data_IF_506230755873
#
_entry.id   IF_506230755873
#
_cell.length_a   1.000
_cell.length_b   1.000
_cell.length_c   1.000
_cell.angle_alpha   90.00
_cell.angle_beta   90.00
_cell.angle_gamma   90.00
#
_symmetry.space_group_name_H-M   'P 1'
#
loop_
_entity.id
_entity.type
_entity.pdbx_description
1 polymer ?
#
# COMPACT_ATOMS: atom_id res chain seq x y z
N UNK A 1 23.93 14.88 5.42
CA UNK A 1 22.64 13.82 4.89
C UNK A 1 21.81 14.35 4.03
N UNK A 2 21.80 13.91 2.79
CA UNK A 2 21.05 14.91 1.77
C UNK A 2 19.61 14.04 1.86
N UNK A 3 18.38 14.92 1.76
CA UNK A 3 16.84 14.85 1.86
C UNK A 3 16.72 14.05 0.73
N UNK A 4 15.87 12.87 0.73
CA UNK A 4 15.49 12.03 -0.70
C UNK A 4 14.82 12.67 -1.18
N UNK A 5 13.66 13.57 -0.99
CA UNK A 5 12.72 14.07 -1.62
C UNK A 5 13.08 15.84 -2.18
N UNK A 6 13.20 16.85 -0.74
CA UNK A 6 14.13 17.86 -1.48
C UNK A 6 15.45 18.35 -1.45
N UNK A 7 16.19 17.27 -1.78
CA UNK A 7 17.57 16.76 -2.02
C UNK A 7 18.49 18.47 -1.48
N UNK A 8 18.17 18.84 -0.37
CA UNK A 8 19.08 19.61 0.63
C UNK A 8 19.20 18.93 1.51
N UNK A 9 20.55 19.55 2.01
CA UNK A 9 21.42 18.53 3.23
C UNK A 9 20.78 19.34 4.50
N UNK A 10 20.12 18.35 5.33
CA UNK A 10 19.68 18.41 6.33
C UNK A 10 19.15 16.94 7.38
N UNK A 11 18.95 17.64 8.65
CA UNK A 11 18.81 16.16 9.35
C UNK A 11 17.57 15.66 9.20
N UNK A 12 17.94 13.86 8.83
CA UNK A 12 16.90 13.10 8.38
C UNK A 12 16.12 12.70 9.73
N UNK A 13 14.75 12.03 9.17
CA UNK A 13 13.81 11.55 10.40
C UNK A 13 13.58 10.04 10.04
N UNK A 14 13.07 9.42 10.73
CA UNK A 14 13.12 8.07 11.08
C UNK A 14 11.65 7.78 9.90
N UNK A 15 11.63 8.26 8.66
CA UNK A 15 10.63 8.05 7.54
C UNK A 15 10.09 6.73 7.78
N UNK A 16 8.64 6.20 8.04
CA UNK A 16 7.78 5.14 7.73
C UNK A 16 7.64 5.54 6.08
N UNK A 17 8.35 3.69 5.33
CA UNK A 17 7.62 3.42 3.91
C UNK A 17 6.27 3.80 3.86
N UNK A 18 5.38 2.62 4.71
CA UNK A 18 4.41 2.61 4.46
C UNK A 18 3.79 3.43 5.96
N UNK A 19 2.69 4.53 5.94
CA UNK A 19 2.30 5.11 7.37
C UNK A 19 2.21 4.12 8.01
N UNK A 20 2.10 4.95 9.65
CA UNK A 20 1.77 4.02 11.10
C UNK A 20 0.39 4.29 10.83
N UNK A 21 -0.36 4.97 10.57
CA UNK A 21 -1.82 4.90 10.88
C UNK A 21 -2.28 3.87 10.29
N UNK A 22 -1.30 3.04 9.29
CA UNK A 22 -1.68 1.45 8.17
C UNK A 22 -1.94 0.22 8.94
N UNK A 23 -0.70 0.70 9.80
CA UNK A 23 -0.84 -0.47 11.05
C UNK A 23 -2.15 -0.71 12.14
N UNK A 24 -2.32 0.13 12.32
CA UNK A 24 -3.14 0.76 13.27
C UNK A 24 -4.06 -0.52 13.79
N UNK A 25 -4.39 -0.91 12.78
CA UNK A 25 -5.92 -2.04 12.79
C UNK A 25 -5.21 -3.56 12.79
N UNK A 26 -3.63 -3.69 12.74
CA UNK A 26 -3.01 -4.64 12.82
C UNK A 26 -2.60 -5.36 14.13
N UNK A 27 -2.50 -4.20 15.25
CA UNK A 27 -2.21 -4.05 16.43
C UNK A 27 -3.16 -5.41 17.02
N UNK A 28 -2.82 -6.40 17.77
CA UNK A 28 -3.42 -7.31 18.94
C UNK A 28 -3.42 -6.43 20.20
N UNK A 29 -4.02 -6.80 21.21
CA UNK A 29 -4.46 -6.42 22.19
C UNK A 29 -2.63 -6.35 23.10
N UNK A 30 -1.86 -6.72 22.56
CA UNK A 30 -0.10 -6.66 22.58
C UNK A 30 0.66 -5.91 21.89
N UNK A 31 0.03 -5.28 20.73
CA UNK A 31 0.56 -4.53 19.76
C UNK A 31 1.55 -5.12 18.75
N UNK A 32 1.34 -6.48 18.35
CA UNK A 32 1.65 -7.37 17.67
C UNK A 32 1.32 -7.71 16.55
N UNK A 33 2.01 -7.79 15.00
CA UNK A 33 1.15 -8.27 13.82
C UNK A 33 2.37 -9.19 13.17
N UNK A 34 0.97 -9.82 11.94
CA UNK A 34 1.95 -10.93 11.24
C UNK A 34 2.41 -9.90 10.05
N UNK A 35 4.13 -10.10 9.61
CA UNK A 35 4.35 -9.90 8.10
C UNK A 35 4.62 -11.03 7.20
N UNK A 36 3.93 -10.51 6.05
CA UNK A 36 4.09 -11.54 4.69
C UNK A 36 5.41 -10.85 3.91
N UNK A 37 6.31 -11.77 4.15
CA UNK A 37 7.46 -10.86 3.77
C UNK A 37 7.76 -12.00 2.15
N UNK A 38 7.79 -11.73 1.09
CA UNK A 38 8.27 -12.57 0.11
C UNK A 38 9.69 -13.02 0.28
N UNK A 39 10.56 -12.47 1.39
CA UNK A 39 11.75 -12.92 1.15
C UNK A 39 11.86 -13.33 2.94
N UNK A 40 12.02 -14.43 3.16
CA UNK A 40 12.31 -15.41 4.34
C UNK A 40 11.42 -15.89 5.03
N UNK A 41 10.96 -17.02 4.83
CA UNK A 41 11.04 -18.28 6.41
C UNK A 41 10.13 -17.98 7.35
N UNK A 42 9.34 -17.34 8.20
CA UNK A 42 9.03 -17.02 9.00
C UNK A 42 8.20 -15.96 9.17
N UNK A 43 7.10 -15.74 9.83
CA UNK A 43 6.46 -14.73 9.54
C UNK A 43 6.68 -13.61 10.46
N UNK A 44 7.47 -12.58 10.34
CA UNK A 44 8.10 -11.88 11.50
C UNK A 44 7.04 -10.85 12.24
N UNK A 45 6.75 -10.82 13.57
CA UNK A 45 6.28 -10.48 14.07
C UNK A 45 6.61 -9.00 14.50
N UNK A 46 6.17 -8.40 13.50
CA UNK A 46 6.54 -6.99 13.54
C UNK A 46 5.82 -6.32 14.84
N UNK A 47 6.13 -5.11 15.84
CA UNK A 47 5.98 -4.41 16.63
C UNK A 47 5.61 -2.74 16.23
N UNK A 48 6.43 -2.58 15.22
CA UNK A 48 6.31 -1.03 14.60
C UNK A 48 6.63 -1.25 12.93
N UNK A 49 5.87 -0.34 12.18
CA UNK A 49 5.84 0.05 10.99
C UNK A 49 7.66 0.12 10.08
N UNK A 50 8.19 -0.51 9.05
CA UNK A 50 9.24 -0.17 8.71
C UNK A 50 9.70 1.33 8.82
N UNK A 51 11.00 1.40 8.61
CA UNK A 51 11.56 2.97 9.06
C UNK A 51 12.96 2.71 8.50
N UNK A 52 13.31 3.91 8.09
CA UNK A 52 14.59 4.33 7.61
C UNK A 52 14.83 5.79 7.60
N UNK A 53 15.95 6.86 7.85
CA UNK A 53 16.57 7.82 7.54
C UNK A 53 16.50 8.44 5.89
N UNK A 54 14.98 8.65 5.54
CA UNK A 54 15.06 8.93 4.48
C UNK A 54 14.55 10.22 3.83
N UNK A 55 13.89 11.21 4.77
CA UNK A 55 13.14 12.65 4.78
C UNK A 55 13.85 13.69 6.10
N UNK A 56 13.72 14.78 5.63
CA UNK A 56 13.76 16.04 6.56
C UNK A 56 12.73 15.80 7.47
N UNK A 57 12.52 16.60 8.27
CA UNK A 57 11.24 17.06 8.83
C UNK A 57 10.24 18.01 8.22
N UNK A 58 10.59 18.87 7.47
CA UNK A 58 9.64 19.54 6.28
C UNK A 58 8.85 18.33 5.52
N UNK A 59 9.63 17.83 4.59
CA UNK A 59 9.24 16.77 4.01
C UNK A 59 8.70 15.47 4.33
N UNK A 60 8.36 15.22 5.41
CA UNK A 60 7.92 14.33 6.30
C UNK A 60 6.77 15.01 6.54
N UNK A 61 6.01 16.50 7.07
CA UNK A 61 5.40 17.82 7.10
C UNK A 61 4.15 17.60 5.96
N UNK A 62 4.86 17.80 4.79
CA UNK A 62 4.82 17.91 3.33
C UNK A 62 4.41 16.59 3.02
N UNK A 63 4.59 15.55 3.64
CA UNK A 63 3.82 14.23 2.87
C UNK A 63 2.43 13.50 4.39
N UNK A 64 2.59 14.27 5.67
CA UNK A 64 2.08 14.14 6.59
C UNK A 64 0.21 14.95 6.19
N UNK A 65 0.06 15.38 5.40
CA UNK A 65 -1.11 16.18 4.70
C UNK A 65 -1.79 14.99 4.10
N UNK A 66 -1.53 14.60 3.52
CA UNK A 66 -2.04 13.22 2.77
C UNK A 66 -2.17 11.74 3.56
N UNK A 67 -1.14 11.70 4.54
CA UNK A 67 -1.26 10.36 5.34
C UNK A 67 -2.30 10.92 6.15
N UNK A 68 -2.63 12.07 6.73
CA UNK A 68 -3.71 12.28 7.86
C UNK A 68 -4.93 12.46 6.78
N UNK A 69 -5.04 12.67 5.53
CA UNK A 69 -5.97 12.67 5.16
C UNK A 69 -6.93 11.34 4.69
N UNK A 70 -5.80 10.34 3.93
CA UNK A 70 -6.17 9.04 4.28
C UNK A 70 -6.61 8.28 5.29
N UNK A 71 -6.21 8.43 6.57
CA UNK A 71 -6.38 8.01 8.38
C UNK A 71 -7.39 8.51 8.39
N UNK A 72 -8.13 10.01 8.04
CA UNK A 72 -9.25 10.34 8.56
C UNK A 72 -10.66 9.97 8.17
N UNK A 73 -10.58 9.90 6.60
CA UNK A 73 -11.06 8.90 5.70
C UNK A 73 -10.91 7.46 5.92
N UNK A 74 -10.41 7.16 6.40
CA UNK A 74 -10.46 5.54 6.15
C UNK A 74 -9.99 5.16 7.52
N UNK A 75 -9.74 5.26 8.19
CA UNK A 75 -9.87 4.80 9.90
C UNK A 75 -11.12 5.24 10.30
N UNK A 76 -10.96 6.36 10.60
CA UNK A 76 -11.89 7.11 11.78
C UNK A 76 -13.22 7.48 11.20
N UNK A 77 -13.35 8.06 9.64
CA UNK A 77 -14.78 7.68 9.06
C UNK A 77 -15.16 6.58 8.39
N UNK A 78 -14.12 5.48 8.70
CA UNK A 78 -14.82 4.06 8.03
C UNK A 78 -15.25 4.37 7.03
N UNK A 79 -15.04 5.32 5.88
CA UNK A 79 -15.53 4.96 4.51
C UNK A 79 -15.25 3.58 3.88
N UNK A 80 -14.74 2.25 4.56
CA UNK A 80 -15.01 0.95 3.75
C UNK A 80 -15.84 0.54 4.79
N UNK A 81 -16.60 -0.40 3.95
CA UNK A 81 -17.54 -1.13 4.49
C UNK A 81 -17.02 -2.15 5.71
N UNK A 82 -17.50 -2.73 6.33
CA UNK A 82 -17.53 -3.19 7.64
C UNK A 82 -17.67 -5.03 6.87
N UNK A 83 -18.36 -5.24 6.14
CA UNK A 83 -18.90 -6.28 5.11
C UNK A 83 -19.14 -5.65 3.90
N UNK A 84 -18.11 -6.28 2.98
CA UNK A 84 -18.69 -6.35 1.44
C UNK A 84 -18.66 -7.32 0.87
N UNK A 85 -20.47 -7.27 0.26
CA UNK A 85 -20.70 -8.55 0.16
C UNK A 85 -21.20 -8.75 -1.26
N UNK A 86 -21.12 -7.02 -2.00
CA UNK A 86 -21.06 -7.08 -3.31
C UNK A 86 -19.70 -7.23 -3.70
N UNK A 87 -19.55 -7.83 -5.15
CA UNK A 87 -18.41 -8.22 -6.08
C UNK A 87 -17.68 -6.61 -6.30
N UNK A 88 -18.50 -5.83 -6.61
CA UNK A 88 -17.98 -4.02 -6.40
C UNK A 88 -18.67 -3.31 -5.64
N UNK A 89 -17.54 -2.64 -4.51
CA UNK A 89 -17.84 -1.47 -4.08
C UNK A 89 -17.37 -0.04 -4.77
N UNK A 90 -18.55 0.93 -4.70
CA UNK A 90 -18.11 2.23 -5.06
C UNK A 90 -18.28 2.97 -3.80
N UNK A 91 -16.75 3.41 -3.76
CA UNK A 91 -16.13 4.29 -2.94
C UNK A 91 -16.38 5.78 -3.36
N UNK A 92 -17.18 6.51 -2.81
CA UNK A 92 -17.21 8.02 -3.52
C UNK A 92 -16.57 9.15 -2.17
N UNK A 93 -16.67 10.29 -2.84
CA UNK A 93 -16.22 11.70 -1.93
C UNK A 93 -14.89 11.74 -1.51
N UNK A 94 -13.69 10.95 -2.14
CA UNK A 94 -12.52 11.16 -2.01
C UNK A 94 -11.98 12.76 -2.53
N UNK A 95 -10.92 13.17 -2.11
CA UNK A 95 -10.60 14.20 -2.43
C UNK A 95 -8.96 13.55 -3.13
N UNK A 96 -9.39 13.35 -5.18
CA UNK A 96 -8.45 13.05 -5.92
C UNK A 96 -6.94 13.01 -5.54
N UNK A 97 -6.45 14.37 -5.54
CA UNK A 97 -5.34 14.82 -5.18
C UNK A 97 -4.98 14.40 -4.63
N UNK A 98 -5.43 14.61 -3.49
CA UNK A 98 -4.74 13.81 -1.51
C UNK A 98 -4.71 12.85 -1.71
N UNK A 99 -5.98 12.14 -2.13
CA UNK A 99 -5.65 10.18 -2.22
C UNK A 99 -4.86 9.73 -2.96
N UNK A 100 -4.30 10.42 -4.19
CA UNK A 100 -3.66 9.65 -5.03
C UNK A 100 -2.02 10.18 -4.61
N UNK A 101 -1.30 11.12 -4.05
CA UNK A 101 -0.41 11.62 -3.28
C UNK A 101 0.12 10.49 -2.33
N UNK A 102 -1.07 10.29 -1.64
CA UNK A 102 -0.65 9.46 -0.47
C UNK A 102 -0.36 7.83 -1.09
N UNK A 103 -1.00 7.41 -2.23
CA UNK A 103 -0.74 6.26 -2.34
C UNK A 103 0.86 6.26 -3.21
N UNK A 104 1.24 7.45 -4.13
CA UNK A 104 2.25 7.19 -4.73
C UNK A 104 3.23 7.82 -3.75
N UNK A 105 3.12 8.62 -2.72
CA UNK A 105 4.27 8.72 -2.07
C UNK A 105 4.41 7.41 -1.09
N UNK A 106 3.62 6.28 -1.17
CA UNK A 106 3.90 4.70 0.03
C UNK A 106 4.81 4.20 -1.22
N UNK A 107 4.48 4.32 -2.70
CA UNK A 107 5.41 3.87 -3.75
C UNK A 107 6.58 3.98 -3.79
N UNK A 108 6.67 5.68 -4.02
CA UNK A 108 7.46 6.34 -3.77
C UNK A 108 9.22 5.76 -2.98
N UNK A 109 8.34 6.21 -1.44
CA UNK A 109 9.30 6.00 -0.46
C UNK A 109 9.96 4.16 -0.62
N UNK A 110 8.78 3.20 -1.13
CA UNK A 110 9.54 2.00 -1.29
C UNK A 110 10.27 1.59 -2.18
N UNK A 111 10.18 2.76 -2.99
CA UNK A 111 11.29 2.31 -4.41
C UNK A 111 13.24 2.81 -3.61
N UNK A 112 13.10 4.09 -3.52
CA UNK A 112 13.61 4.72 -2.51
C UNK A 112 14.75 4.05 -1.39
N UNK A 113 13.76 2.65 -0.88
CA UNK A 113 14.02 2.17 0.49
C UNK A 113 15.28 1.20 0.44
N UNK A 114 16.04 1.38 1.69
CA UNK A 114 17.39 0.49 1.24
C UNK A 114 17.20 -0.49 2.12
N UNK A 115 16.31 -0.88 2.83
CA UNK A 115 16.13 -2.30 3.14
C UNK A 115 15.73 -3.26 2.75
N UNK A 116 15.47 -4.46 3.17
CA UNK A 116 15.96 -5.76 2.45
C UNK A 116 14.21 -6.03 1.89
N UNK A 117 13.49 -5.87 2.59
CA UNK A 117 12.17 -5.49 2.25
C UNK A 117 11.44 -5.03 1.40
N UNK A 118 11.79 -4.52 0.72
CA UNK A 118 12.12 -3.39 0.06
C UNK A 118 12.83 -3.29 -1.44
N UNK A 119 14.31 -4.53 -1.09
CA UNK A 119 15.09 -4.35 -2.13
C UNK A 119 14.65 -4.66 -3.65
N UNK A 120 12.98 -4.96 -4.14
CA UNK A 120 12.35 -5.92 -5.28
C UNK A 120 11.74 -4.51 -5.46
N UNK A 121 11.87 -3.52 -4.76
CA UNK A 121 10.77 -2.35 -5.28
C UNK A 121 11.51 -1.24 -6.50
N UNK A 122 11.72 -1.70 -7.89
CA UNK A 122 12.43 -0.94 -8.42
C UNK A 122 11.58 -0.18 -9.31
N UNK A 123 11.90 1.28 -9.36
CA UNK A 123 11.16 2.26 -10.00
C UNK A 123 11.82 2.33 -11.44
N UNK A 124 12.65 2.26 -11.76
CA UNK A 124 13.65 2.57 -12.62
C UNK A 124 13.93 3.93 -12.99
N UNK A 125 13.33 4.35 -13.87
CA UNK A 125 13.20 5.73 -14.64
C UNK A 125 12.20 6.33 -14.20
N UNK A 126 11.10 5.96 -13.36
CA UNK A 126 10.16 6.22 -12.85
C UNK A 126 10.15 7.42 -11.47
N UNK A 127 11.44 6.72 -10.45
CA UNK A 127 11.88 7.31 -9.38
C UNK A 127 11.63 8.83 -9.27
N UNK A 128 12.67 9.39 -10.40
CA UNK A 128 12.68 10.99 -10.17
C UNK A 128 11.17 11.59 -10.46
N UNK A 129 11.05 11.08 -11.24
CA UNK A 129 9.39 11.48 -11.90
C UNK A 129 8.29 11.22 -10.85
N UNK A 130 8.61 10.61 -9.76
CA UNK A 130 7.62 10.15 -8.99
C UNK A 130 7.82 11.62 -7.87
N UNK A 131 9.56 11.57 -7.80
CA UNK A 131 9.73 12.04 -6.58
C UNK A 131 9.23 13.66 -7.04
N UNK A 132 9.41 14.17 -8.17
CA UNK A 132 8.96 15.64 -8.55
C UNK A 132 7.30 16.03 -8.55
N UNK A 133 6.62 14.87 -9.13
CA UNK A 133 5.30 14.99 -8.84
C UNK A 133 4.79 15.00 -7.57
N UNK A 134 5.32 14.39 -6.39
CA UNK A 134 5.22 14.28 -4.94
C UNK A 134 5.77 15.68 -4.55
N UNK A 135 6.91 16.07 -4.73
CA UNK A 135 6.78 17.79 -4.13
C UNK A 135 6.23 18.94 -4.82
N UNK A 136 5.78 19.15 -5.66
CA UNK A 136 5.26 19.49 -6.65
C UNK A 136 4.00 19.79 -6.29
N UNK A 137 3.03 18.81 -5.24
CA UNK A 137 1.38 18.70 -5.16
C UNK A 137 1.05 18.18 -6.40
N UNK A 138 1.49 17.69 -7.38
CA UNK A 138 1.03 17.02 -8.44
C UNK A 138 0.63 15.86 -8.32
N UNK A 139 -0.72 15.36 -8.63
CA UNK A 139 -1.04 14.27 -8.45
C UNK A 139 -1.16 13.17 -10.01
N UNK A 140 -0.87 14.09 -10.87
CA UNK A 140 -0.98 14.18 -12.48
C UNK A 140 -2.48 13.56 -12.77
N UNK A 141 -3.12 12.86 -14.45
CA UNK A 141 -4.14 12.46 -14.91
C UNK A 141 -4.16 11.37 -14.02
N UNK A 142 -5.70 10.22 -14.38
CA UNK A 142 -5.96 9.03 -13.24
C UNK A 142 -4.96 7.95 -14.72
N UNK A 143 -4.89 8.18 -15.95
CA UNK A 143 -4.07 6.83 -16.53
C UNK A 143 -2.89 7.10 -15.90
N UNK A 144 -1.90 7.76 -15.31
CA UNK A 144 -0.87 8.20 -14.62
C UNK A 144 -0.38 7.57 -13.16
N UNK A 145 0.88 6.81 -13.29
CA UNK A 145 0.96 6.44 -11.89
C UNK A 145 -0.63 5.48 -11.86
N UNK A 146 -1.16 5.49 -12.25
CA UNK A 146 -2.50 5.12 -11.72
C UNK A 146 -2.52 3.87 -10.67
N UNK A 147 -3.92 4.19 -9.63
CA UNK A 147 -4.36 3.63 -8.38
C UNK A 147 -5.35 2.71 -8.31
N UNK A 148 -5.99 1.30 -7.50
CA UNK A 148 -6.90 0.75 -7.51
C UNK A 148 -6.52 0.15 -6.66
N UNK A 149 -8.01 -0.71 -5.86
CA UNK A 149 -7.80 -1.55 -5.11
C UNK A 149 -8.90 -2.26 -5.07
N UNK A 150 -8.39 -3.85 -4.32
CA UNK A 150 -9.39 -4.88 -3.72
C UNK A 150 -9.82 -4.69 -2.36
N UNK A 151 -11.09 -4.93 -2.13
CA UNK A 151 -11.43 -5.11 -0.91
C UNK A 151 -10.98 -6.72 -0.34
N UNK A 152 -10.26 -6.73 0.66
CA UNK A 152 -10.05 -8.09 1.23
C UNK A 152 -10.79 -8.39 2.04
N UNK A 153 -11.59 -9.88 2.01
CA UNK A 153 -12.46 -10.53 2.72
C UNK A 153 -12.24 -11.96 3.03
N UNK A 154 -12.88 -12.25 4.32
CA UNK A 154 -13.18 -13.63 4.69
C UNK A 154 -14.22 -14.20 3.77
N UNK A 155 -14.02 -15.12 3.28
CA UNK A 155 -15.07 -15.75 2.42
C UNK A 155 -15.99 -16.24 2.88
N UNK A 156 -16.36 -16.43 4.28
CA UNK A 156 -17.45 -17.04 5.19
C UNK A 156 -18.36 -15.85 5.59
N UNK A 157 -18.41 -14.60 5.56
CA UNK A 157 -19.06 -13.34 5.72
C UNK A 157 -18.71 -12.40 4.94
N UNK A 158 -17.91 -12.53 4.29
CA UNK A 158 -17.58 -11.28 3.42
C UNK A 158 -17.06 -9.72 4.56
N UNK A 159 -16.50 -10.20 5.86
CA UNK A 159 -16.10 -9.18 6.70
C UNK A 159 -14.54 -9.05 6.52
N UNK A 160 -14.73 -7.32 6.27
CA UNK A 160 -13.08 -6.68 5.38
C UNK A 160 -12.18 -7.42 6.51
N UNK A 161 -10.92 -8.00 6.05
CA UNK A 161 -9.39 -8.52 6.45
C UNK A 161 -8.65 -7.22 6.83
N UNK A 162 -8.90 -6.53 8.12
CA UNK A 162 -7.49 -5.72 8.42
C UNK A 162 -7.23 -5.91 8.78
N UNK A 163 -6.24 -7.43 8.93
CA UNK A 163 -5.45 -7.52 10.21
C UNK A 163 -3.98 -8.40 9.20
N UNK A 164 -4.34 -7.58 7.96
CA UNK A 164 -2.72 -8.35 6.88
C UNK A 164 -2.25 -7.11 6.43
N UNK A 165 -1.01 -7.15 6.38
CA UNK A 165 0.09 -6.15 5.89
C UNK A 165 1.12 -6.84 5.29
N UNK A 166 1.09 -6.36 3.81
CA UNK A 166 1.94 -7.18 2.51
C UNK A 166 2.69 -5.64 2.14
N UNK A 167 4.37 -5.80 2.65
CA UNK A 167 5.14 -5.00 1.68
C UNK A 167 4.94 -4.80 0.19
N UNK A 168 4.93 -4.05 -0.35
CA UNK A 168 4.92 -3.83 -1.97
C UNK A 168 5.33 -5.12 -2.26
N UNK A 169 5.28 -5.56 -3.42
CA UNK A 169 5.17 -6.87 -4.13
C UNK A 169 5.46 -6.54 -5.86
N UNK A 170 6.40 -7.00 -6.33
CA UNK A 170 6.30 -6.79 -8.00
C UNK A 170 4.89 -7.17 -8.42
N UNK A 171 4.02 -6.93 -9.31
CA UNK A 171 2.79 -7.13 -10.49
C UNK A 171 2.94 -6.82 -11.59
N UNK A 172 3.02 -7.47 -12.81
CA UNK A 172 2.36 -7.20 -13.87
C UNK A 172 0.80 -7.44 -14.15
N UNK A 173 0.50 -6.39 -14.10
CA UNK A 173 -0.67 -6.33 -14.85
C UNK A 173 -0.97 -5.69 -16.18
N UNK A 174 -1.96 -6.93 -17.06
CA UNK A 174 -1.86 -6.72 -18.19
C UNK A 174 -0.30 -6.17 -18.99
N UNK A 175 0.64 -6.48 -18.83
CA UNK A 175 1.58 -5.90 -19.18
C UNK A 175 2.13 -4.23 -18.93
N UNK A 176 1.46 -4.15 -18.08
CA UNK A 176 1.82 -2.57 -17.35
C UNK A 176 2.66 -2.99 -15.49
N UNK A 177 4.00 -2.88 -15.79
CA UNK A 177 5.03 -2.97 -14.55
C UNK A 177 4.30 -2.39 -13.58
N UNK A 178 3.95 -3.04 -12.31
CA UNK A 178 3.33 -2.46 -11.16
C UNK A 178 4.11 -3.12 -9.52
N UNK A 179 3.32 -2.43 -8.62
CA UNK A 179 3.40 -3.33 -7.13
C UNK A 179 1.71 -3.22 -6.94
N UNK A 180 1.93 -4.23 -5.96
CA UNK A 180 0.82 -4.19 -5.15
C UNK A 180 1.11 -4.18 -3.67
N UNK A 181 0.53 -3.50 -2.56
CA UNK A 181 0.56 -3.44 -1.40
C UNK A 181 -0.55 -3.74 -0.35
N UNK A 182 -0.55 -4.77 0.37
CA UNK A 182 -1.55 -4.76 1.36
C UNK A 182 -2.13 -3.43 2.71
N UNK A 183 -2.62 -2.90 3.07
CA UNK A 183 -3.09 -2.08 4.40
C UNK A 183 -4.82 -1.70 3.99
N UNK A 184 -5.14 -1.62 5.61
CA UNK A 184 -6.52 -1.07 5.67
C UNK A 184 -7.59 -1.57 5.10
N UNK A 185 -7.93 -3.09 5.06
CA UNK A 185 -8.48 -3.93 4.76
C UNK A 185 -8.79 -3.89 3.28
N UNK A 186 -7.02 -3.14 2.56
CA UNK A 186 -7.43 -3.59 0.76
C UNK A 186 -5.95 -3.89 0.44
N UNK A 187 -6.07 -4.92 -1.19
CA UNK A 187 -5.01 -4.61 -1.54
C UNK A 187 -4.79 -3.40 -2.63
N UNK A 188 -4.05 -2.79 -2.51
CA UNK A 188 -3.23 -1.80 -3.56
C UNK A 188 -2.71 -1.99 -4.43
N UNK A 189 -2.82 -1.57 -5.21
CA UNK A 189 -2.23 -1.75 -6.84
C UNK A 189 -1.92 0.06 -7.51
N UNK A 190 -0.68 -0.30 -7.93
CA UNK A 190 0.16 0.75 -8.72
C UNK A 190 0.68 0.45 -9.92
N UNK A 191 0.48 1.21 -10.79
CA UNK A 191 0.88 0.85 -12.10
C UNK A 191 1.47 2.29 -12.37
N UNK A 192 2.86 1.18 -12.91
CA UNK A 192 4.25 2.22 -13.09
C UNK A 192 4.39 2.67 -14.61
N UNK A 193 3.11 3.33 -14.79
CA UNK A 193 3.19 3.70 -16.24
C UNK A 193 2.92 5.20 -16.21
N UNK A 194 3.10 5.98 -17.00
CA UNK A 194 3.03 7.29 -17.55
C UNK A 194 1.43 7.38 -17.95
N UNK A 195 0.97 6.30 -18.67
CA UNK A 195 -0.22 6.28 -19.43
C UNK A 195 -0.58 4.70 -19.58
N UNK A 196 -1.65 4.36 -19.18
CA UNK A 196 -2.17 3.37 -19.24
C UNK A 196 -3.37 3.97 -19.96
N UNK A 197 -3.96 2.71 -20.83
CA UNK A 197 -5.46 2.57 -21.44
C UNK A 197 -6.38 2.07 -20.76
N UNK A 198 -6.95 3.46 -20.35
CA UNK A 198 -8.59 3.25 -19.48
C UNK A 198 -9.00 2.42 -19.78
N UNK A 199 -9.20 1.64 -21.13
CA UNK A 199 -10.34 1.02 -21.76
C UNK A 199 -10.26 -0.54 -20.32
N UNK A 200 -8.54 -0.54 -20.69
CA UNK A 200 -7.74 -2.47 -19.57
C UNK A 200 -7.90 -1.96 -18.17
N UNK A 201 -7.91 -0.75 -17.77
CA UNK A 201 -8.52 -0.65 -16.80
C UNK A 201 -9.56 0.33 -15.98
N UNK A 202 -10.71 -0.97 -16.14
CA UNK A 202 -11.77 0.02 -15.96
C UNK A 202 -11.98 0.86 -13.70
N UNK A 203 -11.02 0.17 -13.58
CA UNK A 203 -11.61 0.44 -11.82
C UNK A 203 -10.47 1.37 -11.20
N UNK A 204 -9.57 2.25 -12.08
CA UNK A 204 -8.48 3.08 -11.82
C UNK A 204 -9.41 4.07 -10.71
N UNK A 205 -8.65 4.78 -9.99
CA UNK A 205 -9.00 5.93 -9.51
C UNK A 205 -9.01 7.23 -10.32
N UNK A 206 -10.11 7.78 -10.18
CA UNK A 206 -11.19 8.69 -11.33
C UNK A 206 -10.67 9.95 -10.88
N UNK A 207 -10.77 10.82 -11.29
CA UNK A 207 -10.28 12.40 -10.75
C UNK A 207 -11.74 12.97 -10.00
N UNK A 208 -12.91 12.22 -10.82
CA UNK A 208 -14.27 12.77 -10.18
C UNK A 208 -14.01 12.24 -8.30
N UNK A 209 -13.03 11.21 -7.55
CA UNK A 209 -13.07 11.34 -6.35
C UNK A 209 -13.70 9.67 -6.27
N UNK A 210 -14.20 8.74 -7.67
CA UNK A 210 -14.63 7.63 -6.86
C UNK A 210 -14.30 6.61 -7.47
N UNK A 211 -13.86 5.94 -6.73
CA UNK A 211 -13.20 4.51 -6.93
C UNK A 211 -14.14 3.15 -7.08
N UNK A 212 -14.01 2.37 -7.50
CA UNK A 212 -14.90 1.33 -8.10
C UNK A 212 -13.99 0.12 -7.69
N UNK A 213 -14.01 -0.64 -6.10
CA UNK A 213 -12.83 -1.18 -6.25
C UNK A 213 -13.81 -2.70 -5.47
N UNK A 214 -13.22 -3.85 -6.19
CA UNK A 214 -13.33 -5.23 -6.49
C UNK A 214 -13.26 -5.97 -5.06
N UNK A 215 -13.58 -6.79 -4.86
CA UNK A 215 -13.66 -8.23 -3.76
C UNK A 215 -12.69 -8.81 -4.34
N UNK A 216 -12.16 -9.21 -2.94
CA UNK A 216 -11.17 -10.47 -3.19
C UNK A 216 -11.11 -11.12 -1.96
N UNK A 217 -11.26 -12.47 -1.85
CA UNK A 217 -11.19 -13.65 -0.56
C UNK A 217 -9.83 -13.95 -0.56
N UNK A 218 -9.49 -13.57 1.20
CA UNK A 218 -8.57 -14.06 1.79
C UNK A 218 -7.30 -15.28 1.09
N UNK A 219 -8.08 -16.19 1.02
CA UNK A 219 -7.82 -17.52 0.68
C UNK A 219 -7.51 -17.31 -1.04
N UNK A 220 -8.04 -16.59 -1.79
CA UNK A 220 -7.89 -16.44 -2.97
C UNK A 220 -6.50 -15.43 -3.81
N UNK A 221 -6.19 -14.80 -2.39
CA UNK A 221 -4.39 -13.61 -3.00
C UNK A 221 -3.58 -14.77 -2.83
N UNK A 222 -2.90 -14.49 -3.63
CA UNK A 222 -1.74 -15.26 -4.02
C UNK A 222 -0.55 -15.07 -3.00
N UNK A 223 -0.19 -14.31 -1.86
CA UNK A 223 0.86 -13.65 -1.35
C UNK A 223 0.32 -14.51 -0.12
N UNK A 224 -0.96 -14.70 0.34
CA UNK A 224 -1.24 -15.65 1.18
C UNK A 224 -1.46 -17.22 1.17
N UNK A 225 -1.76 -17.38 -0.14
CA UNK A 225 -1.29 -19.09 -0.58
C UNK A 225 -0.28 -19.54 -0.50
N UNK A 226 0.85 -18.55 -1.31
CA UNK A 226 2.04 -18.88 -0.97
C UNK A 226 2.19 -19.04 0.47
N UNK A 227 1.78 -18.29 1.59
CA UNK A 227 2.28 -18.83 3.06
C UNK A 227 1.84 -19.62 3.62
N UNK A 228 0.67 -20.33 3.19
CA UNK A 228 -0.44 -21.18 3.49
C UNK A 228 0.10 -22.62 2.89
N UNK A 229 0.65 -22.54 1.84
CA UNK A 229 1.79 -23.92 1.33
C UNK A 229 2.43 -24.01 1.65
N UNK A 230 3.54 -22.82 1.97
CA UNK A 230 5.15 -23.20 2.52
C UNK A 230 4.37 -23.57 4.38
N UNK A 231 3.43 -22.82 4.78
CA UNK A 231 3.44 -23.79 6.26
C UNK A 231 2.66 -24.95 6.33
N UNK A 232 1.62 -25.68 5.26
CA UNK A 232 1.41 -26.97 4.88
C UNK A 232 2.77 -27.99 4.73
N UNK A 233 3.58 -27.62 3.88
CA UNK A 233 4.67 -28.06 3.32
C UNK A 233 5.94 -28.32 4.75
N UNK A 234 5.63 -27.86 5.56
CA UNK A 234 6.93 -27.44 6.68
C UNK A 234 5.81 -28.41 8.58
N UNK A 235 4.83 -29.18 7.76
CA UNK A 235 4.20 -30.05 8.64
C UNK A 235 4.06 -29.51 9.87
N UNK A 236 2.81 -29.24 10.52
CA UNK A 236 1.95 -29.61 11.84
C UNK A 236 2.92 -30.70 12.36
N UNK A 237 4.00 -30.65 13.01
CA UNK A 237 3.87 -31.52 14.41
C UNK A 237 3.38 -31.36 15.30
N UNK A 238 2.08 -32.16 15.47
CA UNK A 238 1.69 -31.84 16.68
C UNK A 238 2.66 -32.41 17.51
N UNK A 239 2.87 -31.68 18.47
CA UNK A 239 3.48 -31.93 19.93
C UNK A 239 2.12 -32.05 20.71
N UNK A 240 2.07 -33.47 20.84
CA UNK A 240 1.23 -33.53 22.01
C UNK A 240 1.78 -33.56 23.38
#
# INVERSE_FOLDING_TARGET
MKCKLCHLDKKLCQSHIVPESAYGSLYDDKHQFYEVSNIQKKLPKLQKGLREPLLCKCCEKHLNKYESYFADIWFKNKLLPTHASKEISIIGGLDYQRFKLFHMSILWRAGIASREEFVNVKLSNHEERLRQLILDDDSGNPNQYSVFGYILVFPNNYQVCHSLLIQPVEADLFNVPGFHVTFGGCVWHYLLSNDVDLNQFPFILKDDGILHMLRIDVDQYDPVMDLMRERNERGWKRQG
#
